data_IF_590771912292
#
_entry.id   IF_590771912292
#
_cell.length_a   1.000
_cell.length_b   1.000
_cell.length_c   1.000
_cell.angle_alpha   90.00
_cell.angle_beta   90.00
_cell.angle_gamma   90.00
#
_symmetry.space_group_name_H-M   'P 1'
#
loop_
_entity.id
_entity.type
_entity.pdbx_description
1 polymer ?
#
# COMPACT_ATOMS: atom_id res chain seq x y z
N UNK A 1 -25.10 -15.92 -23.76
CA UNK A 1 -25.46 -16.12 -22.63
C UNK A 1 -24.76 -16.26 -21.38
N UNK A 2 -23.89 -15.59 -20.59
CA UNK A 2 -22.69 -16.14 -19.66
C UNK A 2 -22.21 -14.82 -19.10
N UNK A 3 -22.54 -13.57 -19.79
CA UNK A 3 -21.66 -12.41 -19.22
C UNK A 3 -21.78 -11.75 -17.83
N UNK A 4 -23.07 -12.10 -17.25
CA UNK A 4 -24.04 -11.42 -16.08
C UNK A 4 -23.25 -12.41 -14.69
N UNK A 5 -22.88 -13.53 -15.07
CA UNK A 5 -22.67 -14.47 -13.96
C UNK A 5 -20.83 -14.40 -13.89
N UNK A 6 -20.23 -14.14 -14.70
CA UNK A 6 -18.73 -13.67 -15.10
C UNK A 6 -18.55 -12.32 -14.12
N UNK A 7 -19.51 -11.05 -14.69
CA UNK A 7 -19.58 -9.62 -14.43
C UNK A 7 -19.67 -9.99 -12.59
N UNK A 8 -21.01 -10.60 -11.98
CA UNK A 8 -21.21 -10.65 -11.03
C UNK A 8 -19.90 -11.45 -10.42
N UNK A 9 -19.64 -12.57 -10.86
CA UNK A 9 -18.31 -13.64 -10.15
C UNK A 9 -17.02 -11.99 -9.22
N UNK A 10 -16.57 -11.16 -11.23
CA UNK A 10 -15.88 -10.21 -10.60
C UNK A 10 -15.90 -9.35 -9.34
N UNK A 11 -17.29 -8.73 -9.58
CA UNK A 11 -17.82 -7.76 -8.52
C UNK A 11 -17.28 -8.50 -7.34
N UNK A 12 -17.77 -9.46 -6.88
CA UNK A 12 -17.67 -10.14 -5.75
C UNK A 12 -16.08 -10.18 -5.27
N UNK A 13 -15.18 -10.70 -6.41
CA UNK A 13 -13.99 -10.50 -6.01
C UNK A 13 -13.19 -9.31 -5.89
N UNK A 14 -13.75 -8.18 -6.50
CA UNK A 14 -13.08 -6.68 -6.24
C UNK A 14 -13.56 -6.28 -5.37
N UNK A 15 -14.89 -6.29 -4.58
CA UNK A 15 -15.31 -5.89 -3.59
C UNK A 15 -14.36 -6.40 -1.67
N UNK A 16 -13.87 -7.50 -2.66
CA UNK A 16 -14.00 -8.71 -1.34
C UNK A 16 -11.88 -8.13 -1.21
N UNK A 17 -11.47 -7.85 -2.81
CA UNK A 17 -9.97 -7.20 -2.28
C UNK A 17 -9.85 -5.82 -1.80
N UNK A 18 -11.14 -5.13 -2.53
CA UNK A 18 -11.19 -3.42 -1.91
C UNK A 18 -11.23 -3.38 -0.15
N UNK A 19 -12.35 -3.94 0.36
CA UNK A 19 -12.39 -3.97 1.61
C UNK A 19 -12.52 -5.44 2.81
N UNK A 20 -11.11 -6.25 2.19
CA UNK A 20 -10.56 -7.05 2.99
C UNK A 20 -9.37 -6.54 3.35
N UNK A 21 -9.77 -6.01 5.01
CA UNK A 21 -8.36 -5.78 5.58
C UNK A 21 -7.68 -7.44 5.57
N UNK A 22 -6.19 -7.17 5.12
CA UNK A 22 -5.18 -8.00 5.48
C UNK A 22 -5.61 -8.00 7.26
N UNK A 23 -5.27 -9.04 7.52
CA UNK A 23 -4.82 -9.59 8.86
C UNK A 23 -3.47 -9.22 8.94
N UNK A 24 -2.85 -8.18 9.50
CA UNK A 24 -1.44 -8.07 10.08
C UNK A 24 -1.22 -8.19 11.44
N UNK A 25 0.11 -9.47 11.36
CA UNK A 25 0.19 -9.98 12.57
C UNK A 25 1.01 -8.54 13.27
N UNK A 26 0.71 -7.27 14.19
CA UNK A 26 0.66 -6.94 14.96
C UNK A 26 2.22 -6.93 16.00
N UNK A 27 2.01 -8.49 16.63
CA UNK A 27 3.55 -9.22 16.99
C UNK A 27 4.58 -8.94 16.13
N UNK A 28 4.75 -9.81 14.50
CA UNK A 28 6.05 -9.27 13.92
C UNK A 28 6.16 -8.06 13.32
N UNK A 29 4.90 -7.36 13.15
CA UNK A 29 5.11 -5.98 12.70
C UNK A 29 6.12 -4.96 13.90
N UNK A 30 5.94 -5.03 15.27
CA UNK A 30 6.60 -4.59 16.34
C UNK A 30 7.90 -4.66 16.23
N UNK A 31 7.94 -6.38 15.89
CA UNK A 31 9.62 -6.85 16.39
C UNK A 31 10.15 -6.62 14.78
N UNK A 32 10.27 -6.55 14.04
CA UNK A 32 10.63 -5.62 12.83
C UNK A 32 11.26 -4.48 13.34
N UNK A 33 10.01 -3.41 13.21
CA UNK A 33 10.51 -2.11 13.87
C UNK A 33 11.41 -2.10 14.90
N UNK A 34 11.20 -2.74 16.05
CA UNK A 34 11.77 -2.48 17.33
C UNK A 34 13.20 -3.33 16.60
N UNK A 35 13.52 -4.21 16.01
CA UNK A 35 14.43 -5.32 15.29
C UNK A 35 15.48 -4.59 14.80
N UNK A 36 15.15 -3.49 13.95
CA UNK A 36 16.33 -3.16 12.87
C UNK A 36 16.92 -1.86 13.33
N UNK A 37 18.48 -1.80 13.93
CA UNK A 37 19.69 -1.28 14.11
C UNK A 37 20.37 -0.63 13.15
N UNK A 38 20.27 -0.92 11.50
CA UNK A 38 20.97 -0.55 10.69
C UNK A 38 20.38 -0.36 9.08
N UNK A 39 19.21 0.33 9.11
CA UNK A 39 18.65 1.03 7.89
C UNK A 39 18.85 2.69 7.64
N UNK A 40 19.33 3.02 8.51
CA UNK A 40 19.62 4.45 8.63
C UNK A 40 21.02 4.77 7.68
N UNK A 41 21.21 4.40 7.02
CA UNK A 41 22.43 4.39 6.04
C UNK A 41 22.82 4.31 4.77
N UNK A 42 21.29 4.55 3.92
CA UNK A 42 21.05 4.66 2.43
C UNK A 42 19.95 5.58 2.34
N UNK A 43 19.35 6.54 2.69
CA UNK A 43 18.98 7.76 1.98
C UNK A 43 20.10 8.97 1.91
N UNK A 44 21.18 8.81 1.87
CA UNK A 44 21.62 10.33 1.11
C UNK A 44 22.15 10.10 -0.49
N UNK A 45 21.65 11.32 -1.07
CA UNK A 45 22.29 11.82 -2.64
C UNK A 45 20.92 11.13 -3.62
N UNK A 46 20.25 12.38 -3.68
CA UNK A 46 19.30 12.14 -4.56
C UNK A 46 17.71 13.95 -4.80
N UNK A 47 17.54 14.86 -5.72
CA UNK A 47 17.52 16.34 -4.97
C UNK A 47 16.14 15.89 -4.64
N UNK A 48 15.50 15.71 -3.89
CA UNK A 48 13.83 16.07 -3.09
C UNK A 48 13.99 17.53 -3.16
N UNK A 49 13.38 18.33 -4.55
CA UNK A 49 13.06 19.22 -4.80
C UNK A 49 11.98 19.57 -5.62
N UNK A 50 12.22 18.59 -7.02
CA UNK A 50 11.50 18.45 -7.86
C UNK A 50 9.47 18.42 -7.95
N UNK A 51 8.86 18.32 -6.78
CA UNK A 51 7.64 18.29 -6.11
C UNK A 51 7.51 18.97 -4.73
N UNK A 52 7.70 20.37 -5.78
CA UNK A 52 7.28 21.87 -5.20
C UNK A 52 5.82 21.84 -4.83
N UNK A 53 5.20 22.04 -3.70
CA UNK A 53 3.83 21.86 -3.32
C UNK A 53 3.22 22.68 -4.25
N UNK A 54 3.45 23.34 -5.51
CA UNK A 54 2.70 24.40 -6.39
C UNK A 54 1.83 23.15 -7.32
N UNK A 55 1.64 22.48 -7.26
CA UNK A 55 1.00 21.60 -8.34
C UNK A 55 -0.04 21.24 -7.90
N UNK A 56 -0.53 21.37 -6.09
CA UNK A 56 -1.49 21.04 -5.63
C UNK A 56 -2.51 22.23 -5.28
N UNK A 57 -2.19 23.18 -5.70
CA UNK A 57 -3.35 24.43 -5.81
C UNK A 57 -4.80 24.32 -6.34
N UNK A 58 -5.48 24.14 -5.97
CA UNK A 58 -6.82 23.67 -6.67
C UNK A 58 -7.45 24.83 -7.81
#
# INVERSE_FOLDING_TARGET
>A
MGRGRAKAKQTKVARELKYSSPQTDFERLRQELSGSPNSERQFDDGPDDSWSDDDWRP
#
